data_IF_093929243647
#
_entry.id   IF_093929243647
#
_cell.length_a   1.000
_cell.length_b   1.000
_cell.length_c   1.000
_cell.angle_alpha   90.00
_cell.angle_beta   90.00
_cell.angle_gamma   90.00
#
_symmetry.space_group_name_H-M   'P 1'
#
loop_
_entity.id
_entity.type
_entity.pdbx_description
1 polymer ?
#
# COMPACT_ATOMS: atom_id res chain seq x y z
N UNK A 1 14.54 28.29 3.32
CA UNK A 1 13.06 28.73 2.69
C UNK A 1 12.32 27.82 1.63
N UNK A 2 13.18 26.98 0.72
CA UNK A 2 12.81 26.09 -0.32
C UNK A 2 11.74 25.23 0.93
N UNK A 3 12.13 24.49 1.69
CA UNK A 3 10.86 23.62 2.75
C UNK A 3 10.18 24.44 2.96
N UNK A 4 10.05 25.32 3.24
CA UNK A 4 8.55 25.76 4.04
C UNK A 4 7.69 26.21 2.69
N UNK A 5 8.05 26.17 1.38
CA UNK A 5 7.39 26.54 0.40
C UNK A 5 7.07 24.81 -0.46
N UNK A 6 7.08 23.78 0.04
CA UNK A 6 7.24 22.38 -0.10
C UNK A 6 6.24 22.16 0.67
N UNK A 7 6.32 22.44 2.04
CA UNK A 7 5.12 22.03 3.42
C UNK A 7 4.43 23.02 2.71
N UNK A 8 4.10 24.08 2.21
CA UNK A 8 2.73 24.82 2.33
C UNK A 8 2.29 24.76 0.89
N UNK A 9 3.10 24.39 -0.25
CA UNK A 9 2.36 23.40 -1.51
C UNK A 9 1.61 22.36 -0.96
N UNK A 10 2.35 21.45 0.02
CA UNK A 10 1.66 20.04 0.33
C UNK A 10 0.44 20.22 1.88
N UNK A 11 0.40 21.30 2.06
CA UNK A 11 -0.45 21.94 2.94
C UNK A 11 -2.15 22.35 2.45
N UNK A 12 -1.27 23.39 1.29
CA UNK A 12 -2.46 24.25 0.80
C UNK A 12 -3.28 23.88 -0.37
N UNK A 13 -2.85 23.19 -0.88
CA UNK A 13 -3.17 22.57 -2.17
C UNK A 13 -4.35 21.52 -1.38
N UNK A 14 -5.28 21.69 -0.67
CA UNK A 14 -6.24 20.20 -0.70
C UNK A 14 -6.27 19.41 -1.78
N UNK A 15 -6.42 18.51 -1.62
CA UNK A 15 -6.39 17.26 -2.81
C UNK A 15 -7.87 17.65 -4.26
N UNK A 16 -8.35 18.54 -3.27
CA UNK A 16 -9.80 19.13 -4.18
C UNK A 16 -9.32 20.34 -5.62
N UNK A 17 -8.10 20.48 -5.42
CA UNK A 17 -8.10 21.45 -6.20
C UNK A 17 -7.14 21.15 -7.17
N UNK A 18 -6.55 19.77 -7.26
CA UNK A 18 -5.31 19.08 -8.17
C UNK A 18 -6.12 19.06 -9.34
N UNK A 19 -6.59 19.92 -10.36
CA UNK A 19 -7.20 20.38 -11.45
C UNK A 19 -5.87 20.41 -12.43
N UNK A 20 -6.27 19.86 -13.90
CA UNK A 20 -5.03 19.66 -14.69
C UNK A 20 -4.55 21.17 -14.89
N UNK A 21 -5.67 21.65 -15.30
CA UNK A 21 -5.66 23.31 -15.64
C UNK A 21 -5.09 24.00 -14.21
N UNK A 22 -5.09 24.34 -13.03
CA UNK A 22 -4.59 24.60 -12.08
C UNK A 22 -3.29 24.25 -11.62
N UNK A 23 -2.87 23.21 -11.74
CA UNK A 23 -1.32 22.47 -11.98
C UNK A 23 -0.77 23.34 -12.92
N UNK A 24 -0.96 23.27 -14.62
CA UNK A 24 -0.41 23.77 -15.48
C UNK A 24 -0.46 25.96 -15.29
N UNK A 25 -1.46 26.22 -14.57
CA UNK A 25 -1.52 27.68 -13.96
C UNK A 25 0.07 28.17 -12.73
N UNK A 26 -0.72 27.04 -11.73
CA UNK A 26 1.03 26.86 -10.35
C UNK A 26 2.66 26.97 -11.06
N UNK A 27 2.64 26.37 -11.94
CA UNK A 27 4.25 25.84 -13.19
C UNK A 27 4.11 27.11 -13.78
N UNK A 28 2.97 27.64 -14.54
CA UNK A 28 3.68 29.09 -15.24
C UNK A 28 3.92 29.75 -14.01
N UNK A 29 3.23 30.26 -12.65
CA UNK A 29 3.36 31.04 -11.82
C UNK A 29 5.05 31.33 -11.43
N UNK A 30 5.67 29.87 -11.13
CA UNK A 30 6.59 29.53 -10.57
C UNK A 30 7.54 29.79 -11.52
N UNK A 31 7.68 29.86 -12.94
CA UNK A 31 8.41 29.87 -13.68
C UNK A 31 8.59 31.88 -13.99
N UNK A 32 7.62 32.49 -14.19
CA UNK A 32 7.53 33.64 -13.82
C UNK A 32 8.06 34.85 -12.88
N UNK A 33 7.71 34.08 -11.64
CA UNK A 33 8.07 34.25 -10.37
C UNK A 33 9.52 34.08 -9.82
N UNK A 34 9.62 33.01 -10.17
CA UNK A 34 10.54 32.54 -10.07
C UNK A 34 11.16 32.40 -11.23
N UNK A 35 12.47 32.82 -11.59
CA UNK A 35 13.93 32.42 -12.74
C UNK A 35 14.55 31.02 -12.64
N UNK A 36 13.12 30.17 -12.34
CA UNK A 36 13.56 29.11 -12.48
C UNK A 36 14.42 28.36 -14.12
N UNK A 37 15.15 27.93 -14.18
CA UNK A 37 16.00 28.06 -15.72
C UNK A 37 15.15 26.42 -15.53
N UNK A 38 14.91 26.09 -16.97
CA UNK A 38 14.71 24.78 -17.38
C UNK A 38 14.96 23.81 -16.71
N UNK A 39 16.64 23.79 -16.79
CA UNK A 39 17.64 22.76 -16.25
C UNK A 39 16.85 22.15 -14.53
N UNK A 40 17.23 23.33 -14.16
CA UNK A 40 17.10 23.48 -12.58
C UNK A 40 14.89 23.08 -12.51
N UNK A 41 14.36 23.57 -13.53
CA UNK A 41 12.76 23.03 -13.25
C UNK A 41 12.64 21.76 -13.92
N UNK A 42 13.35 20.75 -13.96
CA UNK A 42 13.51 19.32 -14.75
C UNK A 42 13.58 18.69 -13.90
N UNK A 43 14.83 19.16 -13.23
CA UNK A 43 15.81 18.68 -11.95
C UNK A 43 14.44 18.70 -10.50
N UNK A 44 13.58 19.39 -10.42
CA UNK A 44 12.81 19.55 -9.83
C UNK A 44 11.57 18.72 -9.76
N UNK A 45 11.28 18.51 -11.10
CA UNK A 45 9.96 17.51 -11.40
C UNK A 45 10.51 16.03 -11.20
N UNK A 46 11.68 15.92 -11.75
CA UNK A 46 12.40 14.47 -11.15
C UNK A 46 11.78 14.07 -9.90
N UNK A 47 13.36 14.82 -8.68
CA UNK A 47 13.13 15.26 -7.79
C UNK A 47 11.43 14.76 -6.76
N UNK A 48 10.48 15.80 -7.50
CA UNK A 48 8.67 15.56 -6.93
C UNK A 48 8.41 14.43 -7.37
N UNK A 49 8.64 13.85 -8.66
CA UNK A 49 8.01 12.49 -8.84
C UNK A 49 8.73 11.04 -8.28
N UNK A 50 9.87 11.13 -7.91
CA UNK A 50 10.77 10.22 -7.43
C UNK A 50 10.46 9.79 -6.23
N UNK A 51 9.75 11.35 -5.29
CA UNK A 51 9.57 11.08 -3.81
C UNK A 51 8.00 10.91 -3.82
N UNK A 52 7.36 10.91 -5.07
CA UNK A 52 5.74 10.54 -4.53
C UNK A 52 5.75 9.05 -5.18
N UNK A 53 6.40 8.48 -5.85
CA UNK A 53 6.76 7.26 -6.17
C UNK A 53 7.07 6.42 -4.79
N UNK A 54 8.21 6.85 -4.18
CA UNK A 54 8.81 6.47 -2.71
C UNK A 54 7.47 6.12 -1.67
N UNK A 55 6.75 7.43 -1.58
CA UNK A 55 5.67 7.56 -0.84
C UNK A 55 4.64 6.96 -1.07
N UNK A 56 4.01 6.23 -2.27
CA UNK A 56 3.08 5.83 -2.69
C UNK A 56 3.32 3.89 -2.25
N UNK A 57 4.68 3.65 -2.17
CA UNK A 57 5.27 1.96 -2.33
C UNK A 57 5.42 2.28 -0.84
N UNK A 58 5.72 2.91 0.06
CA UNK A 58 5.58 3.14 1.31
C UNK A 58 4.21 3.24 2.15
N UNK A 59 3.07 3.89 1.60
CA UNK A 59 1.99 4.08 2.28
C UNK A 59 1.19 2.44 1.33
N UNK A 60 1.63 2.07 0.65
CA UNK A 60 1.13 1.03 0.43
C UNK A 60 1.34 -0.27 1.02
N UNK A 61 2.85 -0.57 1.56
CA UNK A 61 3.32 -1.07 2.94
C UNK A 61 2.69 -1.45 3.90
N UNK A 62 2.42 0.26 4.59
CA UNK A 62 1.48 0.48 5.28
C UNK A 62 0.34 -0.06 5.27
N UNK A 63 -0.34 0.35 4.36
CA UNK A 63 -1.25 -0.01 4.38
C UNK A 63 -1.75 -1.50 4.43
N UNK A 64 -0.83 -2.74 3.77
CA UNK A 64 -0.93 -3.97 4.04
C UNK A 64 -0.50 -4.56 5.24
N UNK A 65 0.49 -3.62 5.33
CA UNK A 65 0.81 -4.30 7.45
C UNK A 65 -0.64 -3.88 8.25
N UNK A 66 -1.49 -3.16 8.11
CA UNK A 66 -2.68 -2.55 8.95
C UNK A 66 -4.01 -3.71 8.27
N UNK A 67 -4.05 -4.30 7.09
CA UNK A 67 -4.61 -5.30 7.06
C UNK A 67 -4.17 -6.73 7.90
N UNK A 68 -3.11 -6.83 7.98
CA UNK A 68 -2.81 -7.89 8.60
C UNK A 68 -2.79 -8.26 9.68
N UNK A 69 -2.63 -6.79 10.42
CA UNK A 69 -3.13 -6.87 11.87
C UNK A 69 -4.41 -6.64 12.41
N UNK A 70 -5.43 -6.31 10.85
CA UNK A 70 -6.76 -6.71 11.26
C UNK A 70 -7.28 -7.78 11.07
N UNK A 71 -6.88 -8.54 10.40
CA UNK A 71 -6.88 -10.11 10.34
C UNK A 71 -6.66 -11.30 11.34
N UNK A 72 -5.31 -11.05 12.10
CA UNK A 72 -4.99 -10.95 12.97
C UNK A 72 -5.56 -10.52 14.58
N UNK A 73 -6.34 -9.26 14.61
CA UNK A 73 -7.05 -8.99 15.69
C UNK A 73 -8.04 -10.08 15.38
N UNK A 74 -8.80 -10.43 14.18
CA UNK A 74 -10.18 -10.52 14.21
C UNK A 74 -10.45 -12.31 14.23
N UNK A 75 -9.27 -12.76 14.43
CA UNK A 75 -8.75 -14.11 14.68
C UNK A 75 -9.02 -14.58 13.55
N UNK A 76 -8.77 -14.29 11.93
CA UNK A 76 -9.03 -14.41 10.57
C UNK A 76 -7.94 -15.62 10.31
N UNK A 77 -8.24 -16.59 9.35
CA UNK A 77 -7.39 -17.37 8.86
C UNK A 77 -7.30 -16.98 7.66
N UNK A 78 -6.18 -17.62 6.76
CA UNK A 78 -5.96 -17.30 5.67
C UNK A 78 -6.82 -18.35 4.80
N UNK A 79 -7.50 -18.22 3.66
CA UNK A 79 -8.26 -19.37 3.26
C UNK A 79 -8.21 -20.68 3.03
N UNK A 80 -6.55 -20.35 2.44
CA UNK A 80 -5.63 -21.42 1.99
C UNK A 80 -5.33 -22.29 3.07
N UNK A 81 -5.14 -21.79 3.99
CA UNK A 81 -4.68 -22.53 5.44
C UNK A 81 -5.70 -22.79 5.88
N UNK A 82 -7.26 -22.53 5.76
CA UNK A 82 -8.12 -23.22 6.39
C UNK A 82 -8.11 -24.40 5.59
N UNK A 83 -8.32 -24.30 4.35
CA UNK A 83 -8.30 -25.82 3.52
C UNK A 83 -7.45 -26.70 3.54
N UNK A 84 -6.06 -26.57 3.99
CA UNK A 84 -5.16 -27.26 4.27
C UNK A 84 -6.05 -27.88 5.63
N UNK A 85 -6.50 -27.06 7.04
CA UNK A 85 -6.60 -27.90 7.82
C UNK A 85 -7.72 -28.83 7.66
N UNK A 86 -8.57 -28.18 6.89
CA UNK A 86 -9.77 -29.52 6.30
C UNK A 86 -10.03 -30.68 5.79
N UNK A 87 -8.52 -30.45 4.91
CA UNK A 87 -8.02 -31.66 4.24
C UNK A 87 -7.15 -32.68 5.18
N UNK A 88 -6.43 -32.17 6.09
CA UNK A 88 -5.97 -32.73 7.38
C UNK A 88 -6.54 -33.09 8.00
N UNK A 89 -8.10 -32.69 8.44
CA UNK A 89 -8.80 -33.45 8.65
C UNK A 89 -9.70 -34.45 8.90
N UNK A 90 -9.63 -34.59 6.84
CA UNK A 90 -10.81 -35.76 6.39
C UNK A 90 -9.63 -36.99 6.46
N UNK A 91 -8.44 -36.47 6.16
CA UNK A 91 -7.22 -37.84 6.21
C UNK A 91 -7.13 -38.19 7.63
N UNK A 92 -7.24 -37.80 8.99
CA UNK A 92 -7.44 -37.93 10.08
C UNK A 92 -8.79 -39.04 10.11
N UNK A 93 -10.06 -38.49 9.93
CA UNK A 93 -11.41 -38.93 9.87
C UNK A 93 -11.85 -40.36 9.17
N UNK A 94 -10.53 -40.27 7.82
CA UNK A 94 -10.80 -41.61 7.29
C UNK A 94 -9.74 -42.49 7.48
N UNK A 95 -8.90 -42.30 8.82
CA UNK A 95 -7.95 -43.46 9.43
C UNK A 95 -8.40 -43.92 10.38
N UNK A 96 -9.26 -42.86 11.25
CA UNK A 96 -10.15 -43.21 12.66
C UNK A 96 -11.03 -44.07 12.06
N UNK A 97 -12.12 -43.90 11.31
CA UNK A 97 -12.50 -44.78 10.55
C UNK A 97 -12.19 -46.07 10.20
N UNK A 98 -11.10 -46.26 9.46
CA UNK A 98 -10.92 -47.87 9.03
C UNK A 98 -9.76 -48.42 10.24
N UNK A 99 -9.81 -47.73 11.54
CA UNK A 99 -9.32 -48.21 12.64
C UNK A 99 -10.38 -48.83 13.61
N UNK A 100 -11.70 -48.51 13.17
CA UNK A 100 -12.34 -48.72 14.25
C UNK A 100 -13.52 -49.96 13.59
N UNK A 101 -13.01 -50.37 12.70
CA UNK A 101 -13.52 -51.84 12.60
C UNK A 101 -12.84 -53.35 13.05
N UNK A 102 -13.76 -54.23 13.39
CA UNK A 102 -13.44 -54.90 14.91
C UNK A 102 -12.42 -55.87 14.07
N UNK A 103 -11.37 -55.82 14.24
CA UNK A 103 -10.39 -57.01 13.96
C UNK A 103 -9.01 -56.96 13.90
N UNK A 104 -8.65 -55.98 13.98
CA UNK A 104 -6.93 -55.63 14.13
C UNK A 104 -6.31 -54.63 15.15
N UNK A 105 -5.36 -55.26 15.68
CA UNK A 105 -4.58 -54.60 17.04
C UNK A 105 -3.81 -53.51 16.18
N UNK A 106 -3.30 -52.46 16.91
CA UNK A 106 -2.42 -51.44 16.70
C UNK A 106 -0.86 -52.05 16.53
#
# INVERSE_FOLDING_TARGET
MIELIEKAVLTGLGVVSLSQKKAEELVSDLKEKYKVGEDEGKALVEKLQNMAKDARERVAEMADQEVKRAIERLGLVPREEYDRLVKRVDVLEAKLSTCTEPGTEC
#
